data_IF_754382735848
#
_entry.id   IF_754382735848
#
_cell.length_a   1.000
_cell.length_b   1.000
_cell.length_c   1.000
_cell.angle_alpha   90.00
_cell.angle_beta   90.00
_cell.angle_gamma   90.00
#
_symmetry.space_group_name_H-M   'P 1'
#
loop_
_entity.id
_entity.type
_entity.pdbx_description
1 polymer ?
#
# COMPACT_ATOMS: atom_id res chain seq x y z
N UNK A 1 -39.06 -1.67 -4.23
CA UNK A 1 -37.41 -0.96 -3.59
C UNK A 1 -36.35 -0.70 -4.79
N UNK A 2 -36.33 0.59 -4.92
CA UNK A 2 -35.24 1.43 -6.14
C UNK A 2 -33.59 1.29 -5.76
N UNK A 3 -33.25 -0.02 -5.95
CA UNK A 3 -31.87 0.03 -6.28
C UNK A 3 -31.22 1.70 -6.21
N UNK A 4 -30.27 2.21 -5.29
CA UNK A 4 -29.57 3.25 -5.55
C UNK A 4 -28.40 2.82 -6.40
N UNK A 5 -28.21 3.73 -7.98
CA UNK A 5 -27.06 3.32 -8.51
C UNK A 5 -26.01 3.92 -8.08
N UNK A 6 -24.95 2.73 -7.86
CA UNK A 6 -23.97 3.30 -7.15
C UNK A 6 -23.41 4.54 -8.69
N UNK A 7 -23.13 5.74 -7.77
CA UNK A 7 -22.45 7.02 -8.93
C UNK A 7 -21.38 6.31 -9.33
N UNK A 8 -20.93 6.54 -10.66
CA UNK A 8 -20.02 6.39 -11.72
C UNK A 8 -19.30 7.82 -11.03
N UNK A 9 -17.75 6.90 -10.89
CA UNK A 9 -16.85 7.42 -10.94
C UNK A 9 -16.18 8.64 -11.32
N UNK A 10 -15.78 9.79 -11.06
CA UNK A 10 -15.46 11.04 -11.97
C UNK A 10 -14.57 10.42 -13.02
N UNK A 11 -14.20 11.07 -14.19
CA UNK A 11 -13.46 10.77 -15.33
C UNK A 11 -12.81 12.05 -15.98
N UNK A 12 -11.71 12.00 -15.85
CA UNK A 12 -10.65 13.03 -16.36
C UNK A 12 -10.09 12.25 -17.56
N UNK A 13 -10.49 12.92 -19.10
CA UNK A 13 -10.16 12.35 -20.13
C UNK A 13 -9.71 10.91 -20.60
N UNK A 14 -11.35 10.57 -19.94
CA UNK A 14 -11.32 9.09 -20.28
C UNK A 14 -11.05 8.19 -18.48
N UNK A 15 -10.54 8.54 -18.02
CA UNK A 15 -9.61 7.90 -16.81
C UNK A 15 -10.82 8.48 -15.46
N UNK A 16 -11.11 6.94 -15.17
CA UNK A 16 -11.50 7.19 -13.67
C UNK A 16 -10.70 7.47 -12.37
N UNK A 17 -11.01 8.94 -11.93
CA UNK A 17 -10.35 9.33 -10.86
C UNK A 17 -11.27 9.63 -9.26
N UNK A 18 -10.77 9.36 -8.52
CA UNK A 18 -11.51 9.40 -7.14
C UNK A 18 -12.48 10.71 -6.89
N UNK A 19 -13.53 10.58 -6.96
CA UNK A 19 -14.04 12.36 -6.19
C UNK A 19 -13.61 11.96 -4.76
N UNK A 20 -14.40 13.36 -4.15
CA UNK A 20 -13.91 13.99 -2.99
C UNK A 20 -14.70 12.10 -1.63
N UNK A 21 -16.00 11.93 -2.31
CA UNK A 21 -16.29 11.12 -1.05
C UNK A 21 -14.75 9.39 -1.30
N UNK A 22 -14.88 9.59 -2.46
CA UNK A 22 -13.75 8.24 -2.85
C UNK A 22 -12.47 8.54 -2.41
N UNK A 23 -11.80 9.85 -2.00
CA UNK A 23 -10.72 9.85 -1.42
C UNK A 23 -10.72 9.83 -0.05
N UNK A 24 -12.02 9.97 0.41
CA UNK A 24 -12.49 9.86 2.03
C UNK A 24 -12.50 8.50 1.98
N UNK A 25 -12.89 7.43 1.87
CA UNK A 25 -13.05 5.96 1.51
C UNK A 25 -11.87 5.39 1.48
N UNK A 26 -11.03 6.06 0.54
CA UNK A 26 -9.51 5.33 -0.01
C UNK A 26 -8.52 5.47 1.54
N UNK A 27 -8.68 6.93 2.05
CA UNK A 27 -7.98 7.69 2.96
C UNK A 27 -8.05 6.67 4.11
N UNK A 28 -9.52 6.96 4.38
CA UNK A 28 -9.66 5.55 5.27
C UNK A 28 -9.56 3.95 5.58
N UNK A 29 -9.54 3.45 4.21
CA UNK A 29 -9.10 2.01 3.87
C UNK A 29 -7.31 1.81 4.35
N UNK A 30 -6.96 3.41 3.83
CA UNK A 30 -5.32 3.19 3.54
C UNK A 30 -4.69 3.43 5.18
N UNK A 31 -5.29 4.24 6.07
CA UNK A 31 -5.25 4.57 7.38
C UNK A 31 -5.24 3.22 8.33
N UNK A 32 -6.43 2.24 8.30
CA UNK A 32 -6.52 1.30 8.74
C UNK A 32 -5.60 -0.42 7.87
N UNK A 33 -5.25 0.03 7.24
CA UNK A 33 -4.20 -0.93 6.42
C UNK A 33 -3.07 -0.73 6.68
N UNK A 34 -2.93 0.93 7.10
CA UNK A 34 -1.26 1.44 7.75
C UNK A 34 -1.03 0.87 9.25
N UNK A 35 -2.42 1.10 10.02
CA UNK A 35 -2.07 0.70 11.09
C UNK A 35 -1.88 -0.49 11.49
N UNK A 36 -2.28 -1.45 10.46
CA UNK A 36 -2.35 -3.28 10.47
C UNK A 36 -0.98 -3.33 10.03
N UNK A 37 -0.61 -2.66 9.34
CA UNK A 37 1.36 -2.64 8.11
C UNK A 37 2.39 -2.38 9.35
N UNK A 38 1.82 -1.12 10.41
CA UNK A 38 3.08 -0.82 11.52
C UNK A 38 2.84 -1.73 12.72
N UNK A 39 1.97 -2.50 13.16
CA UNK A 39 1.86 -3.14 14.13
C UNK A 39 2.39 -4.60 13.52
N UNK A 40 2.01 -5.27 12.07
CA UNK A 40 2.78 -6.16 11.72
C UNK A 40 4.38 -6.36 11.38
N UNK A 41 4.58 -4.65 11.49
CA UNK A 41 6.26 -4.86 11.06
C UNK A 41 6.95 -4.75 12.48
N UNK A 42 6.53 -4.26 12.95
CA UNK A 42 7.12 -3.94 14.55
C UNK A 42 6.64 -5.15 16.08
N UNK A 43 5.73 -5.70 15.47
CA UNK A 43 5.42 -6.96 16.16
C UNK A 43 5.73 -8.61 16.05
N UNK A 44 5.15 -9.35 15.47
CA UNK A 44 5.03 -10.56 14.40
C UNK A 44 6.35 -10.68 13.53
N UNK A 45 6.87 -9.36 13.23
CA UNK A 45 7.83 -10.05 12.10
C UNK A 45 9.25 -9.85 12.66
N UNK A 46 9.61 -8.81 13.91
CA UNK A 46 10.80 -9.14 14.82
C UNK A 46 10.81 -10.62 15.76
N UNK A 47 9.62 -11.22 15.91
CA UNK A 47 9.81 -12.51 16.84
C UNK A 47 9.64 -13.12 15.95
N UNK A 48 9.32 -13.58 14.52
CA UNK A 48 9.35 -14.35 13.36
C UNK A 48 11.01 -14.38 12.52
N UNK A 49 11.18 -12.78 11.90
CA UNK A 49 12.31 -12.88 11.47
C UNK A 49 13.87 -12.32 11.59
N UNK A 50 13.65 -11.98 13.18
CA UNK A 50 14.71 -11.36 13.84
C UNK A 50 15.47 -10.07 13.98
N UNK A 51 13.96 -9.14 13.27
CA UNK A 51 14.28 -8.08 12.71
C UNK A 51 12.76 -7.32 12.99
N UNK A 52 12.59 -6.25 12.49
CA UNK A 52 11.42 -5.43 12.63
C UNK A 52 11.72 -4.87 10.73
N UNK A 53 9.98 -4.86 10.14
CA UNK A 53 10.55 -4.21 8.64
C UNK A 53 10.41 -2.94 8.97
N UNK A 54 11.42 -2.23 8.49
CA UNK A 54 11.99 -0.80 8.63
C UNK A 54 11.41 0.42 7.22
N UNK A 55 10.24 0.24 6.82
CA UNK A 55 10.16 1.40 5.69
C UNK A 55 10.76 2.60 5.72
N UNK A 56 10.81 3.31 7.18
CA UNK A 56 11.37 4.65 6.95
C UNK A 56 12.96 4.18 6.37
N UNK A 57 13.57 3.18 6.67
CA UNK A 57 15.26 3.17 6.37
C UNK A 57 14.79 2.85 5.19
N UNK A 58 14.33 2.32 3.88
CA UNK A 58 13.88 1.87 2.83
C UNK A 58 14.17 3.52 2.29
N UNK A 59 12.94 4.40 2.47
CA UNK A 59 12.69 5.39 2.37
C UNK A 59 14.34 6.08 2.51
N UNK A 60 14.70 6.46 3.19
CA UNK A 60 15.89 6.55 3.66
C UNK A 60 17.49 6.13 2.65
N UNK A 61 17.94 5.02 2.40
CA UNK A 61 18.15 4.21 1.77
C UNK A 61 17.83 4.30 0.14
N UNK A 62 16.75 4.64 -0.17
CA UNK A 62 16.60 5.00 -1.69
C UNK A 62 17.20 6.38 -2.21
N UNK A 63 16.65 7.56 -0.88
CA UNK A 63 17.12 8.85 -1.24
C UNK A 63 18.65 9.27 -1.48
N UNK A 64 19.31 8.42 -0.43
CA UNK A 64 20.59 8.48 -0.19
C UNK A 64 21.54 8.06 -1.33
N UNK A 65 21.04 6.92 -1.99
CA UNK A 65 21.44 6.29 -3.18
C UNK A 65 21.24 6.67 -4.54
N UNK A 66 20.11 7.51 -4.53
CA UNK A 66 19.69 7.33 -5.85
C UNK A 66 19.80 9.29 -6.00
N UNK A 67 19.59 10.07 -4.62
CA UNK A 67 19.95 11.48 -4.98
C UNK A 67 21.12 12.20 -4.25
N UNK A 68 21.89 11.29 -3.11
CA UNK A 68 22.76 12.03 -2.26
C UNK A 68 22.45 13.04 -1.01
N UNK A 69 21.13 12.41 -0.83
CA UNK A 69 19.91 13.03 0.18
C UNK A 69 19.40 12.24 1.23
N UNK A 70 20.04 12.62 2.49
CA UNK A 70 20.25 12.01 3.97
C UNK A 70 18.44 12.87 4.33
N UNK A 71 17.72 11.71 4.47
CA UNK A 71 16.43 12.59 5.05
C UNK A 71 16.38 12.01 6.89
N UNK A 72 15.32 13.10 6.97
CA UNK A 72 15.47 12.86 8.34
C UNK A 72 14.43 11.87 8.85
N UNK A 73 14.42 11.08 9.91
CA UNK A 73 13.52 10.02 10.24
C UNK A 73 12.13 10.13 10.17
N UNK A 74 11.42 11.73 10.56
CA UNK A 74 10.29 12.06 10.44
C UNK A 74 9.67 12.45 9.29
N UNK A 75 10.95 12.93 8.31
CA UNK A 75 10.90 13.17 6.58
C UNK A 75 10.07 11.73 6.13
N UNK A 76 11.09 10.47 6.56
CA UNK A 76 11.45 9.35 5.55
C UNK A 76 9.94 8.95 6.43
N UNK A 77 9.22 8.63 7.27
CA UNK A 77 8.19 8.35 8.67
C UNK A 77 6.79 9.07 7.67
N UNK A 78 7.06 10.01 7.45
CA UNK A 78 6.25 11.22 6.93
C UNK A 78 5.97 10.59 5.68
N UNK A 79 7.17 10.37 4.33
CA UNK A 79 6.71 9.71 3.16
C UNK A 79 6.08 8.00 2.45
N UNK A 80 6.87 7.31 3.81
CA UNK A 80 5.64 6.19 4.10
C UNK A 80 4.51 6.28 4.61
N UNK A 81 4.25 6.98 5.47
CA UNK A 81 2.45 7.08 6.08
C UNK A 81 1.72 7.44 4.97
N UNK A 82 2.14 8.29 3.90
CA UNK A 82 1.50 9.32 2.78
C UNK A 82 1.69 8.12 1.85
N UNK A 83 2.68 7.58 1.31
CA UNK A 83 2.15 6.10 0.70
C UNK A 83 1.29 5.35 0.85
N UNK A 84 1.46 4.90 2.29
CA UNK A 84 0.44 3.84 2.97
C UNK A 84 -0.89 4.38 2.74
N UNK A 85 -0.73 5.33 3.26
CA UNK A 85 -2.67 6.45 3.32
C UNK A 85 -3.31 6.79 2.30
N UNK A 86 -2.39 6.95 1.12
CA UNK A 86 -2.81 7.72 0.06
C UNK A 86 -2.67 6.83 -1.16
N UNK A 87 -1.03 7.27 -1.51
CA UNK A 87 -0.49 6.49 -2.90
C UNK A 87 -1.00 5.25 -2.80
N UNK A 88 -0.75 3.66 -1.71
CA UNK A 88 -1.39 2.73 -2.69
C UNK A 88 -2.78 2.59 -2.72
N UNK A 89 -3.54 3.17 -1.62
CA UNK A 89 -4.95 3.02 -2.18
C UNK A 89 -5.70 3.76 -3.24
N UNK A 90 -4.97 5.10 -3.46
CA UNK A 90 -5.40 5.91 -5.16
C UNK A 90 -5.06 4.67 -5.83
N UNK A 91 -4.00 4.45 -6.39
CA UNK A 91 -3.42 3.50 -6.77
C UNK A 91 -4.28 2.16 -7.36
N UNK A 92 -4.66 1.77 -6.25
CA UNK A 92 -5.98 0.34 -6.25
C UNK A 92 -7.14 1.04 -7.16
N UNK A 93 -7.66 2.08 -6.74
CA UNK A 93 -8.64 2.26 -7.11
C UNK A 93 -8.58 2.75 -8.76
N UNK A 94 -7.55 3.71 -9.10
CA UNK A 94 -6.90 4.23 -10.76
C UNK A 94 -7.26 2.68 -11.18
N UNK A 95 -6.38 1.77 -11.15
CA UNK A 95 -6.53 0.19 -12.12
C UNK A 95 -7.43 -0.58 -11.66
N UNK A 96 -7.82 -0.39 -10.67
CA UNK A 96 -9.59 -1.18 -10.92
C UNK A 96 -10.78 -0.83 -10.99
N UNK A 97 -10.24 0.74 -11.95
CA UNK A 97 -11.70 1.28 -12.33
C UNK A 97 -11.23 1.67 -13.71
N UNK A 98 -10.24 0.92 -14.49
CA UNK A 98 -9.83 1.73 -15.81
C UNK A 98 -9.09 0.32 -16.27
N UNK A 99 -8.57 -0.52 -15.33
CA UNK A 99 -8.36 -1.88 -16.22
C UNK A 99 -9.34 -3.14 -15.79
N UNK A 100 -8.71 -4.57 -15.86
CA UNK A 100 -9.70 -5.49 -15.22
C UNK A 100 -9.62 -5.48 -13.40
N UNK A 101 -10.87 -5.94 -13.26
CA UNK A 101 -11.22 -6.33 -11.95
C UNK A 101 -11.59 -7.41 -12.07
N UNK A 102 -10.96 -8.31 -11.09
CA UNK A 102 -11.25 -10.03 -10.82
C UNK A 102 -12.02 -10.14 -9.45
N UNK A 103 -13.02 -8.86 -9.12
CA UNK A 103 -13.47 -8.80 -7.88
C UNK A 103 -12.45 -7.92 -6.89
N UNK A 104 -13.55 -7.83 -6.18
CA UNK A 104 -12.90 -6.63 -4.69
C UNK A 104 -11.85 -6.88 -3.77
N UNK A 105 -12.74 -7.95 -3.49
CA UNK A 105 -11.50 -8.23 -2.75
C UNK A 105 -10.04 -9.22 -3.14
N UNK A 106 -10.20 -9.75 -4.07
CA UNK A 106 -9.43 -10.72 -4.80
C UNK A 106 -8.37 -9.66 -5.56
N UNK A 107 -8.86 -8.46 -5.54
CA UNK A 107 -7.81 -7.30 -6.44
C UNK A 107 -7.09 -6.39 -5.09
N UNK A 108 -7.52 -6.44 -4.31
CA UNK A 108 -6.86 -5.55 -2.80
C UNK A 108 -5.67 -6.64 -2.47
N UNK A 109 -5.89 -8.11 -2.03
CA UNK A 109 -5.36 -8.92 -2.05
C UNK A 109 -4.18 -8.96 -3.19
N UNK A 110 -4.22 -8.94 -4.49
CA UNK A 110 -3.03 -9.04 -5.64
C UNK A 110 -2.59 -7.81 -4.89
N UNK A 111 -3.67 -6.53 -5.11
CA UNK A 111 -2.59 -5.52 -4.93
C UNK A 111 -1.70 -5.20 -4.16
N UNK A 112 -2.27 -5.76 -2.41
CA UNK A 112 -0.75 -5.92 -1.81
C UNK A 112 0.49 -6.74 -2.33
N UNK A 113 0.13 -7.97 -2.77
CA UNK A 113 1.39 -8.78 -2.89
C UNK A 113 2.17 -7.90 -4.09
N UNK A 114 1.57 -6.86 -4.70
CA UNK A 114 2.26 -6.23 -5.75
C UNK A 114 2.88 -4.97 -5.42
N UNK A 115 2.34 -4.34 -4.23
CA UNK A 115 2.73 -3.87 -2.85
C UNK A 115 4.57 -3.88 -2.70
N UNK A 116 4.60 -5.13 -2.33
CA UNK A 116 6.05 -5.84 -1.85
C UNK A 116 7.12 -5.93 -2.89
N UNK A 117 6.25 -6.39 -4.02
CA UNK A 117 6.91 -6.39 -5.48
C UNK A 117 7.73 -4.91 -5.28
N UNK A 118 6.88 -3.57 -5.72
CA UNK A 118 7.14 -2.26 -5.63
C UNK A 118 8.63 -2.18 -4.71
N UNK A 119 8.03 -2.56 -3.34
CA UNK A 119 8.99 -2.22 -2.10
C UNK A 119 10.08 -2.97 -2.22
N UNK A 120 10.29 -4.19 -1.89
CA UNK A 120 11.22 -5.03 -2.27
C UNK A 120 12.01 -5.56 -3.81
N UNK A 121 11.31 -5.87 -4.48
CA UNK A 121 11.45 -5.80 -6.04
C UNK A 121 12.08 -4.61 -6.66
N UNK A 122 11.57 -3.44 -6.33
CA UNK A 122 11.87 -2.53 -6.88
C UNK A 122 12.80 -1.11 -6.35
N UNK A 123 12.36 -1.05 -5.18
CA UNK A 123 12.66 0.37 -4.60
C UNK A 123 13.80 -0.15 -3.87
N UNK A 124 13.99 -1.89 -3.00
CA UNK A 124 15.06 -2.40 -2.64
C UNK A 124 16.29 -2.17 -3.58
N UNK A 125 16.31 -2.98 -4.73
CA UNK A 125 17.49 -2.75 -5.74
C UNK A 125 17.87 -0.92 -5.63
N UNK A 126 17.14 -0.20 -6.35
CA UNK A 126 17.29 1.09 -5.96
C UNK A 126 18.26 1.88 -5.03
N UNK A 127 17.63 1.18 -3.73
CA UNK A 127 18.03 1.73 -2.38
C UNK A 127 19.78 1.32 -2.28
N UNK A 128 20.48 0.06 -2.96
CA UNK A 128 21.70 -0.50 -2.92
C UNK A 128 21.41 -1.76 -2.15
N UNK A 129 20.21 -2.37 -2.07
CA UNK A 129 19.89 -3.36 -1.33
C UNK A 129 19.54 -4.68 -2.23
N UNK A 130 19.76 -6.28 -2.12
CA UNK A 130 19.32 -6.93 -2.98
C UNK A 130 18.04 -6.81 -3.30
N UNK A 131 17.65 -7.73 -4.08
CA UNK A 131 16.18 -7.94 -4.73
C UNK A 131 15.54 -8.61 -4.56
N UNK A 132 14.55 -7.98 -4.01
CA UNK A 132 13.52 -9.24 -2.64
C UNK A 132 14.18 -9.22 -1.59
N UNK A 133 15.39 -8.55 -1.09
CA UNK A 133 16.82 -8.96 0.06
C UNK A 133 16.77 -9.97 0.33
N UNK A 134 16.78 -11.22 -0.93
CA UNK A 134 16.66 -12.71 -0.93
C UNK A 134 17.97 -13.13 -0.42
N UNK A 135 19.06 -12.31 -0.50
CA UNK A 135 20.67 -13.05 -0.22
C UNK A 135 20.72 -12.99 1.23
N UNK A 136 20.01 -12.51 2.13
CA UNK A 136 20.09 -12.26 3.77
C UNK A 136 18.97 -12.49 4.22
N UNK A 137 18.03 -12.19 3.64
CA UNK A 137 16.39 -11.29 4.17
C UNK A 137 15.70 -11.92 4.01
N UNK A 138 15.41 -13.26 3.21
CA UNK A 138 14.51 -13.77 2.74
C UNK A 138 13.20 -13.96 3.73
N UNK A 139 13.50 -14.24 5.04
CA UNK A 139 12.65 -14.17 5.56
C UNK A 139 11.56 -13.13 6.26
N UNK A 140 12.35 -11.75 5.81
CA UNK A 140 11.42 -10.02 6.13
C UNK A 140 10.65 -10.28 4.15
N UNK A 141 11.06 -11.03 3.50
CA UNK A 141 10.57 -11.16 2.13
C UNK A 141 9.21 -11.80 2.41
N UNK A 142 9.30 -12.83 2.42
CA UNK A 142 8.29 -13.55 3.56
C UNK A 142 6.99 -12.58 4.37
N UNK A 143 7.55 -12.18 5.34
CA UNK A 143 6.71 -11.10 6.57
C UNK A 143 6.49 -10.07 5.85
N UNK A 144 6.75 -9.14 4.69
CA UNK A 144 6.75 -8.27 3.95
C UNK A 144 5.80 -8.59 2.89
N UNK A 145 5.82 -9.68 2.16
CA UNK A 145 4.29 -10.29 1.70
C UNK A 145 2.89 -10.43 2.08
N UNK A 146 3.32 -11.11 3.71
CA UNK A 146 2.09 -11.60 4.31
C UNK A 146 1.43 -9.84 4.84
N UNK A 147 2.52 -9.30 5.50
CA UNK A 147 2.35 -7.31 5.52
C UNK A 147 1.28 -6.83 4.58
N UNK A 148 1.98 -7.11 3.47
CA UNK A 148 1.87 -6.44 2.54
C UNK A 148 0.15 -6.93 1.68
N UNK A 149 -0.47 -7.90 1.60
CA UNK A 149 -1.26 -8.44 1.32
C UNK A 149 -2.54 -8.46 2.54
N UNK A 150 -2.04 -8.51 3.32
CA UNK A 150 -3.05 -8.31 4.47
C UNK A 150 -3.35 -6.69 4.78
N UNK A 151 -2.49 -5.68 4.45
CA UNK A 151 -2.32 -4.48 4.46
C UNK A 151 -3.52 -3.79 3.26
N UNK A 152 -3.20 -4.46 2.27
CA UNK A 152 -4.08 -4.39 1.00
C UNK A 152 -5.69 -4.98 0.75
N UNK A 153 -5.04 -6.32 1.26
CA UNK A 153 -6.83 -6.66 1.31
C UNK A 153 -7.64 -5.75 2.52
N UNK A 154 -7.76 -5.36 3.45
CA UNK A 154 -7.76 -4.35 4.03
C UNK A 154 -8.25 -3.13 4.11
N UNK A 155 -7.38 -2.51 3.40
CA UNK A 155 -7.44 -1.40 2.78
C UNK A 155 -8.65 -0.98 1.95
N UNK A 156 -8.59 -1.78 0.56
CA UNK A 156 -9.89 -2.07 -0.20
C UNK A 156 -11.09 -2.67 0.26
N UNK A 157 -11.09 -3.73 1.13
CA UNK A 157 -12.26 -4.08 1.74
C UNK A 157 -12.77 -3.40 2.71
N UNK A 158 -12.39 -2.16 3.00
CA UNK A 158 -12.78 -0.79 3.92
C UNK A 158 -13.50 0.08 3.00
N UNK A 159 -12.85 0.24 2.02
CA UNK A 159 -12.92 1.46 0.83
C UNK A 159 -14.07 1.09 0.13
N UNK A 160 -14.66 -0.36 -0.15
CA UNK A 160 -15.35 -0.80 -0.82
C UNK A 160 -16.77 -0.78 -0.15
N UNK A 161 -16.64 -0.88 1.32
CA UNK A 161 -17.48 -1.01 2.33
C UNK A 161 -18.31 0.25 2.35
N UNK A 162 -17.21 1.39 2.57
CA UNK A 162 -17.54 2.88 2.67
C UNK A 162 -18.52 3.47 1.52
N UNK A 163 -18.12 2.92 0.56
CA UNK A 163 -18.63 2.90 -0.80
C UNK A 163 -20.30 2.57 -1.26
N UNK A 164 -20.43 1.11 -0.69
CA UNK A 164 -21.20 0.35 -1.03
C UNK A 164 -22.48 1.16 0.08
N UNK A 165 -22.06 1.83 1.50
CA UNK A 165 -23.14 2.57 2.30
C UNK A 165 -23.46 3.35 1.67
N UNK A 166 -25.49 3.41 1.45
CA UNK A 166 -25.85 4.43 1.13
C UNK A 166 -26.04 5.49 2.44
N UNK A 167 -25.79 6.80 2.07
CA UNK A 167 -25.62 8.07 2.67
C UNK A 167 -27.11 8.50 2.37
#
# INVERSE_FOLDING_TARGET
MIAAQATAPMRIAGIAVPNVKELIALAIGGLAGLGLWEIWASVPTPLIAGGPLEPPALVKALFAHQLGIELSDVTAKALHYFTGVFGYPIAYFVLTRNGISLGKPLDGWLWGAFTTFIALGIFAPLAGLPFLLLTWGGQLTLMSTIGHTIYGALAAYLTERLLAEKV
#
